data_IF_964873749339
#
_entry.id   IF_964873749339
#
_cell.length_a   1.000
_cell.length_b   1.000
_cell.length_c   1.000
_cell.angle_alpha   90.00
_cell.angle_beta   90.00
_cell.angle_gamma   90.00
#
_symmetry.space_group_name_H-M   'P 1'
#
loop_
_entity.id
_entity.type
_entity.pdbx_description
1 polymer ?
#
# COMPACT_ATOMS: atom_id res chain seq x y z
N UNK A 1 19.50 21.40 -10.83
CA UNK A 1 18.96 19.79 -11.20
C UNK A 1 18.52 19.22 -10.63
N UNK A 2 17.20 19.53 -9.72
CA UNK A 2 16.57 18.79 -8.60
C UNK A 2 16.59 17.43 -9.42
N UNK A 3 16.88 16.30 -8.97
CA UNK A 3 17.08 14.68 -9.36
C UNK A 3 15.55 14.71 -9.38
N UNK A 4 14.41 14.91 -9.95
CA UNK A 4 13.02 14.10 -9.30
C UNK A 4 12.82 12.88 -9.01
N UNK A 5 13.16 12.29 -7.87
CA UNK A 5 13.06 10.83 -7.72
C UNK A 5 11.95 10.36 -8.31
N UNK A 6 12.29 9.21 -9.43
CA UNK A 6 10.95 8.92 -10.01
C UNK A 6 9.68 8.55 -9.56
N UNK A 7 8.47 8.74 -9.77
CA UNK A 7 7.47 7.79 -9.22
C UNK A 7 7.40 6.18 -9.44
N UNK A 8 7.89 5.77 -8.28
CA UNK A 8 8.53 4.24 -7.80
C UNK A 8 6.69 3.61 -8.57
N UNK A 9 5.19 4.07 -8.45
CA UNK A 9 4.04 3.62 -9.11
C UNK A 9 4.22 3.33 -10.66
N UNK A 10 5.04 4.44 -11.66
CA UNK A 10 5.31 4.68 -12.70
C UNK A 10 5.49 2.78 -13.31
N UNK A 11 5.91 2.30 -12.53
CA UNK A 11 6.90 1.10 -13.30
C UNK A 11 6.02 -0.46 -12.91
N UNK A 12 4.73 -0.13 -12.00
CA UNK A 12 3.66 -0.80 -11.70
C UNK A 12 2.63 -1.31 -12.82
N UNK A 13 2.63 -2.30 -13.83
CA UNK A 13 1.79 -2.47 -14.77
C UNK A 13 1.31 -4.04 -14.63
N UNK A 14 1.56 -4.31 -13.43
CA UNK A 14 0.80 -5.72 -13.28
C UNK A 14 1.20 -6.50 -11.77
N UNK A 15 0.57 -7.54 -11.71
CA UNK A 15 0.15 -8.13 -10.39
C UNK A 15 1.77 -8.23 -9.32
N UNK A 16 2.73 -8.63 -10.28
CA UNK A 16 4.45 -9.04 -10.24
C UNK A 16 4.97 -7.76 -9.26
N UNK A 17 4.89 -6.24 -10.31
CA UNK A 17 5.53 -5.58 -10.11
C UNK A 17 5.07 -5.08 -9.08
N UNK A 18 3.65 -4.91 -9.02
CA UNK A 18 3.21 -4.22 -7.66
C UNK A 18 3.62 -4.55 -6.11
N UNK A 19 4.10 -6.28 -6.16
CA UNK A 19 4.07 -6.88 -4.93
C UNK A 19 5.58 -7.01 -5.22
N UNK A 20 6.73 -6.88 -5.94
CA UNK A 20 7.89 -6.70 -6.07
C UNK A 20 8.39 -4.95 -5.57
N UNK A 21 7.42 -4.13 -5.38
CA UNK A 21 7.72 -2.59 -5.18
C UNK A 21 7.27 -2.65 -3.27
N UNK A 22 5.98 -3.28 -3.09
CA UNK A 22 5.86 -3.56 -1.64
C UNK A 22 6.86 -4.30 -0.81
N UNK A 23 7.28 -5.54 -1.82
CA UNK A 23 8.31 -6.03 -0.68
C UNK A 23 9.54 -4.97 -0.58
N UNK A 24 10.15 -4.27 -1.23
CA UNK A 24 10.97 -3.31 -1.26
C UNK A 24 10.82 -2.42 -0.48
N UNK A 25 9.67 -1.89 -0.33
CA UNK A 25 9.61 -0.83 0.43
C UNK A 25 9.45 -1.21 2.10
N UNK A 26 8.86 -2.53 2.19
CA UNK A 26 8.58 -3.16 3.69
C UNK A 26 9.80 -3.64 4.40
N UNK A 27 10.97 -3.81 3.07
CA UNK A 27 12.05 -4.64 3.70
C UNK A 27 12.96 -3.29 3.96
N UNK A 28 12.72 -1.68 3.40
CA UNK A 28 13.59 -1.29 3.92
C UNK A 28 13.47 0.12 4.82
N UNK A 29 12.06 -0.36 5.41
CA UNK A 29 11.56 0.29 6.18
C UNK A 29 12.94 -0.10 7.30
N UNK A 30 13.59 1.14 8.19
CA UNK A 30 14.19 1.44 9.56
C UNK A 30 13.52 1.42 10.37
N UNK A 31 14.26 0.83 11.59
CA UNK A 31 13.31 1.20 13.14
C UNK A 31 11.83 0.22 13.45
N UNK A 32 12.03 -0.69 12.13
CA UNK A 32 10.93 -1.70 12.41
C UNK A 32 11.24 -2.97 12.42
N UNK A 33 12.35 -3.62 13.26
CA UNK A 33 13.10 -4.47 13.35
C UNK A 33 12.56 -5.73 14.75
N UNK A 34 11.29 -5.01 15.13
CA UNK A 34 10.92 -5.80 16.47
C UNK A 34 10.14 -7.08 16.08
N UNK A 35 9.81 -8.14 17.12
CA UNK A 35 9.10 -9.39 15.78
C UNK A 35 7.79 -8.84 16.02
N UNK A 36 6.95 -7.95 16.35
CA UNK A 36 5.34 -7.76 16.41
C UNK A 36 5.82 -7.00 15.27
N UNK A 37 6.70 -6.19 14.79
CA UNK A 37 6.98 -5.28 13.31
C UNK A 37 6.22 -6.17 12.00
N UNK A 38 7.35 -7.56 12.91
CA UNK A 38 7.57 -8.53 10.77
C UNK A 38 6.09 -9.44 10.84
N UNK A 39 5.36 -9.42 11.62
CA UNK A 39 4.31 -9.90 11.48
C UNK A 39 2.76 -8.72 11.08
N UNK A 40 3.38 -7.40 11.40
CA UNK A 40 2.40 -6.70 10.86
C UNK A 40 3.31 -6.50 9.15
N UNK A 41 3.98 -6.44 9.09
CA UNK A 41 5.24 -6.49 7.89
C UNK A 41 4.38 -7.66 7.05
N UNK A 42 4.23 -8.82 7.31
CA UNK A 42 3.87 -9.73 6.35
C UNK A 42 2.02 -9.49 6.05
N UNK A 43 1.50 -9.15 7.12
CA UNK A 43 -0.10 -8.60 6.62
C UNK A 43 -0.23 -7.42 5.84
N UNK A 44 1.03 -6.38 5.75
CA UNK A 44 0.58 -5.19 5.13
C UNK A 44 1.45 -5.64 3.74
N UNK A 45 1.71 -6.40 2.94
CA UNK A 45 2.43 -7.24 2.17
C UNK A 45 1.40 -6.42 0.68
N UNK A 46 0.06 -7.49 0.74
CA UNK A 46 -0.95 -7.53 -0.20
C UNK A 46 -1.73 -6.15 -0.29
N UNK A 47 -2.04 -5.13 0.89
CA UNK A 47 -2.41 -4.50 1.04
C UNK A 47 -1.92 -2.79 0.60
N UNK A 48 -0.30 -2.94 0.65
CA UNK A 48 0.42 -2.12 0.39
C UNK A 48 0.36 -2.32 -1.37
N UNK A 49 0.66 -3.74 -1.51
CA UNK A 49 1.15 -4.36 -3.39
C UNK A 49 -0.58 -3.31 -3.91
N UNK A 50 -1.50 -3.98 -3.33
CA UNK A 50 -3.05 -3.41 -3.94
C UNK A 50 -3.02 -2.21 -4.44
N UNK A 51 -2.74 -1.13 -3.12
CA UNK A 51 -2.99 0.23 -2.91
C UNK A 51 -2.23 0.92 -4.12
N UNK A 52 -0.80 0.44 -4.27
CA UNK A 52 0.08 0.43 -5.46
C UNK A 52 -0.03 0.56 -6.93
N UNK A 53 -0.84 -0.79 -6.54
CA UNK A 53 -1.42 -1.30 -8.20
C UNK A 53 -2.89 -0.05 -8.16
N UNK A 54 -3.24 -0.03 -7.50
CA UNK A 54 -5.03 0.78 -7.82
C UNK A 54 -4.33 2.04 -8.25
N UNK A 55 -2.92 2.87 -8.00
CA UNK A 55 -3.02 4.37 -8.18
C UNK A 55 -1.46 4.31 -8.98
N UNK A 56 -0.93 3.21 -10.14
CA UNK A 56 -0.50 3.30 -10.70
C UNK A 56 -0.74 2.84 -12.30
N UNK A 57 -0.50 3.38 -13.08
CA UNK A 57 -0.71 3.42 -14.63
C UNK A 57 -1.39 1.88 -14.81
N UNK A 58 -1.87 0.77 -14.01
CA UNK A 58 -2.80 -0.12 -14.37
C UNK A 58 -4.08 0.14 -13.72
N UNK A 59 -3.57 0.80 -12.77
CA UNK A 59 -5.19 1.74 -12.26
C UNK A 59 -5.44 3.15 -12.42
N UNK A 60 -5.20 3.97 -11.72
CA UNK A 60 -5.47 4.89 -11.96
C UNK A 60 -4.60 5.90 -12.41
N UNK A 61 -3.75 5.92 -12.76
CA UNK A 61 -2.18 6.31 -12.87
C UNK A 61 -2.32 8.21 -11.83
N UNK A 62 -2.91 7.98 -10.59
CA UNK A 62 -2.86 9.08 -9.68
C UNK A 62 -1.15 9.18 -9.26
N UNK A 63 -0.58 8.02 -8.98
CA UNK A 63 1.16 8.05 -8.45
C UNK A 63 0.98 7.64 -6.85
N UNK A 64 2.25 7.91 -6.43
CA UNK A 64 2.46 7.83 -5.27
C UNK A 64 2.18 8.51 -4.10
N UNK A 65 2.19 10.10 -4.76
CA UNK A 65 1.42 11.05 -3.90
C UNK A 65 -0.30 10.64 -3.25
N UNK A 66 -0.81 9.83 -4.13
CA UNK A 66 -1.95 9.41 -3.70
C UNK A 66 -1.54 8.46 -3.07
N UNK A 67 -1.33 7.64 -3.02
CA UNK A 67 -1.24 5.97 -2.12
C UNK A 67 -0.83 6.62 -0.89
N UNK A 68 0.54 7.89 -0.75
CA UNK A 68 0.56 8.41 0.33
C UNK A 68 -0.95 8.99 1.12
N UNK A 69 -1.35 9.57 0.72
CA UNK A 69 -2.77 10.31 0.66
C UNK A 69 -3.53 9.46 1.17
N UNK A 70 -4.04 8.11 0.70
CA UNK A 70 -5.21 7.18 1.46
C UNK A 70 -4.55 6.58 2.81
N UNK A 71 -3.20 6.30 2.62
CA UNK A 71 -2.26 5.72 3.67
C UNK A 71 -2.35 6.58 5.05
N UNK A 72 -2.18 7.98 4.96
CA UNK A 72 -1.96 9.03 5.72
C UNK A 72 -3.49 9.38 6.31
N UNK A 73 -4.63 8.99 5.97
CA UNK A 73 -6.30 9.29 6.56
C UNK A 73 -6.15 7.66 6.73
N UNK A 74 -6.12 7.55 8.29
CA UNK A 74 -6.30 6.04 9.44
C UNK A 74 -7.59 6.35 9.65
N UNK A 75 -8.60 7.68 9.56
CA UNK A 75 -10.13 7.15 10.07
C UNK A 75 -10.55 6.96 8.94
N UNK A 76 -10.69 7.88 7.84
CA UNK A 76 -11.27 7.47 6.07
C UNK A 76 -10.93 6.33 5.64
N UNK A 77 -11.78 5.39 5.65
CA UNK A 77 -11.57 3.69 5.13
C UNK A 77 -12.10 3.88 3.67
N UNK A 78 -12.81 5.28 2.97
CA UNK A 78 -13.12 5.61 1.41
C UNK A 78 -12.32 5.13 0.93
N UNK A 79 -11.57 6.13 0.84
CA UNK A 79 -10.02 5.67 0.31
C UNK A 79 -9.16 4.36 0.12
N UNK A 80 -9.50 3.45 0.95
CA UNK A 80 -9.14 2.08 0.51
C UNK A 80 -10.45 0.98 0.25
N UNK A 81 -11.54 1.52 0.14
CA UNK A 81 -12.34 1.03 -0.95
C UNK A 81 -12.23 1.62 -1.87
N UNK A 82 -12.40 2.97 -2.38
CA UNK A 82 -12.04 3.39 -3.70
C UNK A 82 -10.85 2.51 -4.20
N UNK A 83 -9.45 2.49 -3.89
CA UNK A 83 -8.82 1.99 -3.98
C UNK A 83 -9.05 0.22 -4.87
N UNK A 84 -9.95 -0.25 -3.68
CA UNK A 84 -10.26 -1.54 -3.98
C UNK A 84 -11.50 -1.73 -4.74
N UNK A 85 -11.85 -0.75 -5.34
CA UNK A 85 -13.10 -0.80 -6.70
C UNK A 85 -12.25 -0.19 -8.23
N UNK A 86 -11.57 0.01 -8.13
CA UNK A 86 -10.67 0.61 -9.32
C UNK A 86 -9.49 -0.50 -9.53
N UNK A 87 -9.16 -1.09 -8.60
CA UNK A 87 -7.91 -2.52 -8.79
C UNK A 87 -8.64 -3.31 -9.52
N UNK A 88 -8.38 -3.50 -10.71
CA UNK A 88 -9.15 -5.03 -11.52
C UNK A 88 -8.19 -6.08 -11.45
N UNK A 89 -7.37 -6.21 -10.11
CA UNK A 89 -6.81 -7.85 -9.60
C UNK A 89 -7.54 -8.29 -8.55
N UNK A 90 -8.19 -9.29 -8.54
CA UNK A 90 -9.16 -9.69 -7.70
C UNK A 90 -8.64 -10.19 -6.30
N UNK A 91 -7.61 -10.68 -6.40
CA UNK A 91 -6.48 -11.25 -4.91
C UNK A 91 -6.30 -9.16 -4.05
N UNK A 92 -5.85 -8.40 -4.98
CA UNK A 92 -5.09 -6.81 -4.63
C UNK A 92 -7.03 -6.61 -4.10
N UNK A 93 -7.59 -6.27 -4.98
CA UNK A 93 -8.97 -5.46 -4.21
C UNK A 93 -9.77 -6.26 -3.01
N UNK A 94 -9.68 -7.51 -3.02
CA UNK A 94 -9.98 -8.28 -2.18
C UNK A 94 -9.43 -7.77 -0.53
N UNK A 95 -8.07 -8.16 -0.68
CA UNK A 95 -7.27 -7.79 0.06
C UNK A 95 -7.76 -6.22 0.60
N UNK A 96 -7.32 -5.10 -0.58
CA UNK A 96 -7.73 -3.85 0.46
C UNK A 96 -9.05 -4.13 0.68
N UNK A 97 -10.17 -4.68 1.13
CA UNK A 97 -11.49 -4.42 1.08
C UNK A 97 -11.62 -6.08 2.60
N UNK A 98 -10.88 -6.09 2.69
CA UNK A 98 -10.69 -7.23 4.29
C UNK A 98 -10.11 -6.24 5.15
N UNK A 99 -9.37 -5.49 4.50
CA UNK A 99 -8.33 -4.67 5.40
C UNK A 99 -9.12 -3.80 6.30
N UNK A 100 -10.43 -3.16 6.16
CA UNK A 100 -11.29 -2.67 6.44
C UNK A 100 -11.94 -3.06 7.51
N UNK A 101 -12.54 -4.70 7.26
CA UNK A 101 -12.91 -5.68 7.55
C UNK A 101 -12.40 -5.77 9.45
N UNK A 102 -10.76 -5.89 9.30
CA UNK A 102 -9.85 -5.61 10.48
C UNK A 102 -10.82 -5.01 12.00
N UNK A 103 -10.64 -5.48 12.92
CA UNK A 103 -11.03 -5.13 14.05
C UNK A 103 -10.08 -3.68 13.96
N UNK A 104 -10.60 -2.57 14.71
CA UNK A 104 -9.74 -0.65 14.46
C UNK A 104 -8.38 -0.79 15.16
N UNK A 105 -7.96 -2.07 16.09
CA UNK A 105 -6.68 -2.30 16.43
C UNK A 105 -5.68 -2.35 15.31
N UNK A 106 -6.17 -4.20 14.98
CA UNK A 106 -5.73 -5.07 13.77
C UNK A 106 -5.60 -3.59 12.45
N UNK A 107 -6.46 -2.87 12.33
CA UNK A 107 -6.54 -2.17 10.88
C UNK A 107 -6.17 -0.91 11.12
N UNK A 108 -5.39 -0.42 12.38
CA UNK A 108 -4.32 0.27 12.33
C UNK A 108 -3.19 0.10 12.90
N UNK A 109 -2.60 -0.85 13.44
CA UNK A 109 -1.24 -1.69 13.11
C UNK A 109 -0.91 -1.71 11.38
N UNK A 110 -2.05 -2.23 10.53
CA UNK A 110 -1.45 -2.10 9.35
C UNK A 110 -1.10 -1.18 8.67
N UNK A 111 -2.33 -0.49 8.49
CA UNK A 111 -2.03 1.54 7.81
C UNK A 111 -0.75 1.60 8.56
N UNK A 112 -0.47 1.69 10.23
CA UNK A 112 0.88 2.23 10.83
C UNK A 112 1.90 2.01 9.69
N UNK A 113 2.19 0.63 9.24
CA UNK A 113 3.03 0.07 8.24
C UNK A 113 3.05 0.42 6.73
N UNK A 114 1.91 0.16 6.50
CA UNK A 114 1.58 0.98 5.37
C UNK A 114 2.18 2.27 4.85
N UNK A 115 2.09 3.15 5.62
CA UNK A 115 2.13 4.24 5.92
C UNK A 115 3.35 4.67 5.85
N UNK A 116 4.69 4.33 7.19
CA UNK A 116 5.73 4.38 7.55
C UNK A 116 6.40 3.62 5.87
N UNK A 117 5.78 2.44 5.13
CA UNK A 117 6.67 1.93 4.27
C UNK A 117 6.86 3.01 2.99
N UNK A 118 5.51 3.83 3.27
CA UNK A 118 5.54 4.98 2.02
C UNK A 118 6.32 6.45 1.92
N UNK A 119 7.09 6.54 3.40
CA UNK A 119 7.63 7.86 3.37
C UNK A 119 8.77 8.06 3.03
#
# INVERSE_FOLDING_TARGET
MTSETPDITAGITDLQSAFSVADTLLSNMTGHDRDDSSYWKAIATIPLAGLLYAVSPAGTGAGIAEARRIAGDREDTAGWLAAADTCNQPLLADALRKLIEYNPRQRASVQLIIQSALQ
#
